data_IF_362534879895
#
_entry.id   IF_362534879895
#
_cell.length_a   1.000
_cell.length_b   1.000
_cell.length_c   1.000
_cell.angle_alpha   90.00
_cell.angle_beta   90.00
_cell.angle_gamma   90.00
#
_symmetry.space_group_name_H-M   'P 1'
#
loop_
_entity.id
_entity.type
_entity.pdbx_description
1 polymer ?
#
# COMPACT_ATOMS: atom_id res chain seq x y z
N UNK A 1 22.78 5.08 10.09
CA UNK A 1 22.75 3.46 9.23
C UNK A 1 21.15 3.08 9.55
N UNK A 2 20.46 3.14 8.09
CA UNK A 2 18.97 2.54 8.05
C UNK A 2 19.19 0.83 8.31
N UNK A 3 18.25 0.39 9.40
CA UNK A 3 18.36 -1.32 9.57
C UNK A 3 16.99 -1.36 8.84
N UNK A 4 17.57 -2.07 7.79
CA UNK A 4 16.28 -2.97 7.03
C UNK A 4 15.27 -2.77 8.46
N UNK A 5 13.67 -3.36 8.04
CA UNK A 5 12.82 -4.23 9.09
C UNK A 5 13.40 -5.74 8.55
N UNK A 6 12.81 -6.43 9.95
CA UNK A 6 13.65 -7.90 10.01
C UNK A 6 11.86 -8.54 9.78
N UNK A 7 11.64 -9.48 8.93
CA UNK A 7 10.56 -10.01 8.57
C UNK A 7 10.52 -11.64 8.73
N UNK A 8 10.13 -12.08 9.79
CA UNK A 8 10.51 -13.81 10.13
C UNK A 8 9.71 -14.34 8.99
N UNK A 9 10.25 -15.13 8.39
CA UNK A 9 9.64 -16.33 7.27
C UNK A 9 8.88 -16.81 7.77
N UNK A 10 8.88 -17.58 9.09
CA UNK A 10 7.13 -18.22 9.63
C UNK A 10 6.27 -17.34 9.72
N UNK A 11 6.25 -16.70 10.42
CA UNK A 11 5.01 -15.45 10.56
C UNK A 11 4.83 -15.04 9.31
N UNK A 12 5.37 -14.57 8.08
CA UNK A 12 5.42 -14.26 7.15
C UNK A 12 4.18 -15.30 6.39
N UNK A 13 4.80 -16.49 6.38
CA UNK A 13 4.31 -17.70 5.85
C UNK A 13 2.77 -17.91 6.53
N UNK A 14 2.71 -18.38 7.58
CA UNK A 14 1.11 -17.78 8.48
C UNK A 14 0.57 -17.31 8.02
N UNK A 15 1.03 -15.74 7.81
CA UNK A 15 -0.09 -15.12 7.33
C UNK A 15 -0.77 -15.11 5.79
N UNK A 16 0.31 -15.11 4.83
CA UNK A 16 0.16 -15.91 3.94
C UNK A 16 -1.00 -17.01 3.39
N UNK A 17 -0.35 -17.96 4.17
CA UNK A 17 -1.75 -18.97 4.55
C UNK A 17 -3.09 -18.99 4.58
N UNK A 18 -3.20 -17.61 5.99
CA UNK A 18 -4.43 -16.92 6.43
C UNK A 18 -5.03 -16.09 5.40
N UNK A 19 -3.65 -15.74 4.53
CA UNK A 19 -4.96 -14.69 3.56
C UNK A 19 -5.47 -15.46 2.45
N UNK A 20 -4.37 -16.36 2.16
CA UNK A 20 -4.95 -17.36 0.79
C UNK A 20 -6.40 -17.89 0.90
N UNK A 21 -6.22 -18.73 2.57
CA UNK A 21 -7.41 -19.29 3.15
C UNK A 21 -8.79 -18.57 2.93
N UNK A 22 -8.34 -17.19 3.01
CA UNK A 22 -9.47 -15.99 3.09
C UNK A 22 -10.06 -15.90 1.64
N UNK A 23 -8.88 -15.76 0.85
CA UNK A 23 -9.73 -15.56 -0.87
C UNK A 23 -9.87 -16.63 -1.54
N UNK A 24 -9.45 -17.44 -1.23
CA UNK A 24 -10.04 -19.23 -1.77
C UNK A 24 -11.27 -19.35 -1.72
N UNK A 25 -11.83 -18.48 -0.75
CA UNK A 25 -13.87 -18.71 -0.08
C UNK A 25 -14.47 -18.09 -1.26
N UNK A 26 -13.92 -16.73 -1.86
CA UNK A 26 -14.84 -16.42 -2.81
C UNK A 26 -13.77 -15.64 -4.14
N UNK A 27 -14.77 -15.45 -4.98
CA UNK A 27 -13.94 -14.05 -5.45
C UNK A 27 -13.35 -12.76 -5.41
N UNK A 28 -12.08 -12.38 -5.49
CA UNK A 28 -11.89 -11.17 -5.13
C UNK A 28 -12.68 -9.93 -4.88
N UNK A 29 -13.39 -10.08 -5.83
CA UNK A 29 -14.45 -8.76 -5.90
C UNK A 29 -15.90 -9.24 -5.03
N UNK A 30 -16.15 -10.31 -4.22
CA UNK A 30 -16.96 -10.11 -2.94
C UNK A 30 -16.08 -9.81 -2.35
N UNK A 31 -15.10 -9.14 -1.74
CA UNK A 31 -14.74 -8.76 -1.24
C UNK A 31 -14.11 -7.53 -0.93
N UNK A 32 -13.78 -6.91 -2.29
CA UNK A 32 -12.68 -5.58 -2.75
C UNK A 32 -13.82 -5.23 -4.18
N UNK A 33 -14.72 -4.76 -3.82
CA UNK A 33 -15.56 -4.31 -5.16
C UNK A 33 -15.03 -3.84 -6.13
N UNK A 34 -14.25 -2.98 -6.69
CA UNK A 34 -13.67 -2.74 -7.38
C UNK A 34 -12.16 -3.11 -7.78
N UNK A 35 -11.72 -4.90 -7.64
CA UNK A 35 -11.36 -5.16 -7.76
C UNK A 35 -11.63 -6.79 -8.66
N UNK A 36 -10.83 -7.23 -9.52
CA UNK A 36 -11.14 -8.53 -10.17
C UNK A 36 -9.68 -8.74 -10.66
N UNK A 37 -9.28 -9.52 -9.34
CA UNK A 37 -7.99 -10.45 -9.98
C UNK A 37 -7.85 -11.57 -9.23
N UNK A 38 -7.49 -12.65 -9.88
CA UNK A 38 -7.42 -14.11 -9.66
C UNK A 38 -6.17 -13.52 -8.28
N UNK A 39 -6.64 -14.77 -7.27
CA UNK A 39 -5.81 -14.48 -5.83
C UNK A 39 -4.98 -16.18 -5.97
N UNK A 40 -3.57 -16.14 -6.06
CA UNK A 40 -2.79 -17.42 -6.10
C UNK A 40 -2.01 -17.58 -5.00
N UNK A 41 -0.81 -18.18 -5.63
CA UNK A 41 0.50 -18.47 -4.78
C UNK A 41 1.47 -19.16 -5.24
N UNK A 42 2.89 -18.28 -5.32
CA UNK A 42 3.87 -18.80 -5.91
C UNK A 42 4.89 -19.16 -4.27
N UNK A 43 5.87 -20.81 -4.46
CA UNK A 43 6.35 -20.86 -3.35
C UNK A 43 7.45 -21.25 -3.20
N UNK A 44 8.77 -20.69 -2.59
CA UNK A 44 10.29 -20.27 -3.14
C UNK A 44 11.06 -20.16 -2.16
N UNK A 45 11.90 -20.68 -2.07
CA UNK A 45 13.27 -20.81 -0.91
C UNK A 45 12.47 -20.73 0.13
N UNK A 46 10.93 -21.60 0.50
CA UNK A 46 10.60 -22.01 1.92
C UNK A 46 9.89 -21.07 2.25
N UNK A 47 9.31 -19.83 1.12
CA UNK A 47 8.58 -18.46 1.62
C UNK A 47 7.38 -18.59 0.16
N UNK A 48 6.32 -18.55 1.08
CA UNK A 48 4.95 -18.68 0.58
C UNK A 48 4.31 -17.02 0.13
N UNK A 49 4.14 -16.97 -1.33
CA UNK A 49 4.14 -15.49 -1.73
C UNK A 49 2.40 -15.12 -1.66
N UNK A 50 1.81 -14.75 -1.74
CA UNK A 50 0.43 -14.02 -2.43
C UNK A 50 0.76 -13.61 -3.99
N UNK A 51 0.32 -14.29 -4.85
CA UNK A 51 0.54 -13.58 -6.09
C UNK A 51 -1.30 -13.01 -6.50
N UNK A 52 -1.10 -11.75 -7.27
CA UNK A 52 -2.60 -11.48 -8.66
C UNK A 52 -2.04 -11.63 -9.37
N UNK A 53 -2.96 -11.63 -10.15
CA UNK A 53 -3.46 -12.67 -11.21
C UNK A 53 -4.09 -11.21 -12.43
N UNK A 54 -3.93 -10.29 -12.80
CA UNK A 54 -4.62 -9.76 -13.84
C UNK A 54 -4.89 -9.56 -15.30
N UNK A 55 -5.86 -10.29 -16.23
CA UNK A 55 -5.45 -10.37 -17.16
C UNK A 55 -6.31 -9.17 -18.24
N UNK A 56 -6.12 -8.03 -17.74
CA UNK A 56 -6.73 -6.77 -17.95
C UNK A 56 -8.02 -5.99 -17.89
N UNK A 57 -8.65 -6.33 -16.61
CA UNK A 57 -9.91 -6.30 -16.83
C UNK A 57 -10.06 -4.57 -16.43
N UNK A 58 -11.05 -4.04 -17.16
CA UNK A 58 -11.47 -2.72 -16.59
C UNK A 58 -11.46 -2.52 -15.44
N UNK A 59 -10.96 -0.96 -14.98
CA UNK A 59 -11.48 -0.21 -14.17
C UNK A 59 -11.03 -1.14 -12.76
N UNK A 60 -9.69 -1.94 -12.13
CA UNK A 60 -9.47 -2.16 -11.39
C UNK A 60 -9.20 -1.18 -10.70
N UNK A 61 -8.71 -1.83 -8.97
CA UNK A 61 -7.82 -0.67 -8.30
C UNK A 61 -6.37 -0.73 -8.66
N UNK A 62 -5.93 0.82 -7.90
CA UNK A 62 -4.51 0.42 -8.53
C UNK A 62 -3.33 -0.15 -7.96
N UNK A 63 -4.11 -0.96 -6.64
CA UNK A 63 -3.42 -2.05 -5.68
C UNK A 63 -3.15 -3.71 -6.92
N UNK A 64 -3.86 -3.49 -7.43
CA UNK A 64 -3.63 -4.58 -8.73
C UNK A 64 -3.10 -4.06 -9.79
N UNK A 65 -4.02 -3.34 -10.38
CA UNK A 65 -3.99 -2.53 -12.09
C UNK A 65 -2.37 -1.81 -12.17
N UNK A 66 -1.23 -2.21 -12.48
CA UNK A 66 -0.53 -1.01 -13.01
C UNK A 66 -1.27 -0.08 -13.92
N UNK A 67 -2.32 -0.20 -15.18
CA UNK A 67 -2.44 0.57 -16.11
C UNK A 67 -3.47 1.62 -15.14
N UNK A 68 -4.05 1.44 -14.00
CA UNK A 68 -4.81 2.54 -12.95
C UNK A 68 -3.76 3.37 -11.85
N UNK A 69 -2.26 2.12 -11.91
CA UNK A 69 -1.18 3.03 -10.96
C UNK A 69 -0.85 3.85 -12.06
N UNK A 70 -0.19 3.72 -12.73
CA UNK A 70 0.57 4.18 -13.76
C UNK A 70 -0.02 5.72 -14.93
N UNK A 71 -1.47 5.40 -14.68
CA UNK A 71 -2.05 6.17 -15.72
C UNK A 71 -3.15 6.66 -15.59
N UNK A 72 -4.22 6.25 -14.57
CA UNK A 72 -5.73 6.63 -14.31
C UNK A 72 -5.41 7.56 -13.24
N UNK A 73 -5.09 6.50 -11.92
CA UNK A 73 -4.26 7.64 -10.57
C UNK A 73 -3.28 8.79 -11.23
N UNK A 74 -2.40 8.88 -11.99
CA UNK A 74 -1.57 9.83 -12.43
C UNK A 74 -2.21 11.10 -13.01
N UNK A 75 -3.03 10.46 -14.04
CA UNK A 75 -4.48 11.68 -14.55
C UNK A 75 -5.05 12.50 -13.30
N UNK A 76 -5.59 11.87 -12.61
CA UNK A 76 -6.40 12.37 -11.08
C UNK A 76 -5.58 13.17 -10.29
N UNK A 77 -4.05 12.83 -10.27
CA UNK A 77 -3.45 13.55 -9.29
C UNK A 77 -3.11 14.92 -10.13
N UNK A 78 -2.62 14.87 -11.94
CA UNK A 78 -2.80 15.92 -12.10
C UNK A 78 -3.18 17.13 -12.29
N UNK A 79 -5.03 16.41 -12.53
CA UNK A 79 -6.16 17.14 -11.87
C UNK A 79 -5.86 18.22 -10.86
N UNK A 80 -5.58 17.36 -9.54
CA UNK A 80 -6.25 18.10 -8.56
C UNK A 80 -4.11 19.37 -8.09
N UNK A 81 -2.78 19.09 -8.91
CA UNK A 81 -1.88 19.37 -8.37
C UNK A 81 -1.72 20.26 -9.57
N UNK A 82 -2.27 20.20 -10.89
CA UNK A 82 -1.53 21.28 -11.92
C UNK A 82 -2.05 22.56 -11.63
N UNK A 83 -1.02 23.53 -12.36
CA UNK A 83 -1.28 25.14 -12.35
C UNK A 83 -1.93 24.94 -13.58
N UNK A 84 -3.00 25.65 -13.77
CA UNK A 84 -4.34 25.97 -14.77
C UNK A 84 -3.52 25.77 -16.51
N UNK A 85 -2.30 26.50 -16.51
CA UNK A 85 -1.61 26.86 -17.93
C UNK A 85 -0.82 25.39 -18.32
N UNK A 86 -0.26 24.38 -17.42
CA UNK A 86 0.06 23.42 -17.29
C UNK A 86 -0.33 22.47 -17.54
N UNK A 87 -1.17 22.53 -16.97
CA UNK A 87 -3.04 20.96 -16.47
C UNK A 87 -2.95 20.32 -17.79
N UNK A 88 -3.24 21.31 -18.95
CA UNK A 88 -3.88 20.80 -20.20
C UNK A 88 -3.19 20.05 -20.96
N UNK A 89 -2.14 20.60 -21.20
CA UNK A 89 -0.78 19.41 -21.97
C UNK A 89 -0.52 18.33 -21.35
N UNK A 90 -0.41 18.70 -19.68
CA UNK A 90 -0.23 17.41 -19.31
C UNK A 90 -1.10 16.30 -19.10
N UNK A 91 -2.84 16.69 -18.72
CA UNK A 91 -3.41 15.77 -19.16
C UNK A 91 -3.60 15.19 -20.55
N UNK A 92 -3.37 15.89 -21.73
CA UNK A 92 -3.32 15.56 -23.25
C UNK A 92 -2.21 14.68 -23.19
N UNK A 93 -0.92 14.58 -22.53
CA UNK A 93 0.01 13.31 -22.47
C UNK A 93 0.34 12.88 -21.68
N UNK A 94 -0.23 12.69 -20.26
CA UNK A 94 -0.66 11.77 -19.86
C UNK A 94 -1.83 10.60 -20.37
N UNK A 95 -2.62 11.24 -20.92
CA UNK A 95 -4.47 10.97 -21.55
C UNK A 95 -3.66 9.88 -22.97
N UNK A 96 -2.94 10.25 -23.92
CA UNK A 96 -1.67 9.51 -24.81
C UNK A 96 -1.11 8.78 -24.71
N UNK A 97 -0.25 8.49 -23.05
CA UNK A 97 0.23 8.04 -23.02
C UNK A 97 -0.38 6.53 -22.14
N UNK A 98 -1.03 7.23 -21.43
CA UNK A 98 -1.79 6.05 -20.60
C UNK A 98 -2.83 5.08 -21.81
N UNK A 99 -3.52 5.67 -23.05
CA UNK A 99 -3.88 4.60 -24.06
C UNK A 99 -2.93 4.04 -24.97
N UNK A 100 -1.62 4.78 -24.88
CA UNK A 100 -0.75 3.71 -25.29
C UNK A 100 -0.50 2.20 -24.54
N UNK A 101 -0.49 2.92 -22.97
CA UNK A 101 -0.08 1.56 -22.31
C UNK A 101 -0.90 0.51 -22.06
N UNK A 102 -1.99 1.26 -22.23
CA UNK A 102 -3.46 -0.24 -22.42
C UNK A 102 -3.09 -0.67 -23.63
N UNK A 103 -2.97 -0.21 -24.66
CA UNK A 103 -2.61 -1.21 -26.11
C UNK A 103 -1.51 -2.17 -25.83
N UNK A 104 -0.63 -1.85 -25.02
CA UNK A 104 0.28 -2.47 -24.33
C UNK A 104 0.10 -3.51 -23.91
N UNK A 105 -1.18 -3.41 -23.02
CA UNK A 105 -1.51 -4.46 -22.29
C UNK A 105 -0.79 -4.69 -20.99
N UNK A 106 -0.69 -3.79 -20.67
CA UNK A 106 0.29 -3.82 -19.44
C UNK A 106 -0.39 -4.09 -18.00
N UNK A 107 -1.47 -4.30 -18.13
CA UNK A 107 -2.52 -4.68 -16.82
C UNK A 107 -2.28 -6.21 -17.20
N UNK A 108 -2.09 -7.11 -18.42
CA UNK A 108 -2.06 -8.65 -18.00
C UNK A 108 -0.32 -8.77 -16.99
N UNK A 109 -0.34 -8.37 -15.79
CA UNK A 109 -0.19 -8.57 -14.77
C UNK A 109 -0.14 -10.02 -13.97
N UNK A 110 0.80 -10.37 -13.09
CA UNK A 110 1.53 -10.95 -12.42
C UNK A 110 2.28 -10.48 -11.25
N UNK A 111 1.29 -9.97 -10.12
CA UNK A 111 1.98 -9.42 -9.01
C UNK A 111 2.74 -10.35 -7.79
N UNK A 112 3.97 -10.36 -7.70
CA UNK A 112 4.56 -11.39 -6.75
C UNK A 112 4.28 -10.53 -5.66
N UNK A 113 3.98 -11.34 -4.01
CA UNK A 113 4.03 -10.98 -2.79
C UNK A 113 2.66 -9.22 -2.80
N UNK A 114 1.34 -9.67 -3.44
CA UNK A 114 0.88 -9.09 -3.34
C UNK A 114 -0.44 -8.80 -2.90
N UNK A 115 -0.38 -8.62 -1.35
CA UNK A 115 -1.39 -8.93 -0.39
C UNK A 115 -2.76 -7.46 -0.65
N UNK A 116 -2.98 -7.33 -1.97
CA UNK A 116 -4.29 -6.01 -1.77
C UNK A 116 -4.12 -5.05 -1.47
N UNK A 117 -3.05 -4.14 -0.76
CA UNK A 117 -2.85 -3.40 0.56
C UNK A 117 -2.02 -2.34 -0.19
N UNK A 118 -2.23 -1.37 0.24
CA UNK A 118 -1.27 -0.38 -0.41
C UNK A 118 0.24 -0.09 -0.38
N UNK A 119 0.75 -1.03 0.52
CA UNK A 119 1.92 -1.93 1.40
C UNK A 119 2.73 -3.16 1.86
N UNK A 120 3.17 -3.48 0.40
CA UNK A 120 3.37 -4.92 0.86
C UNK A 120 4.65 -5.01 2.11
N UNK A 121 5.07 -6.19 2.86
CA UNK A 121 6.42 -6.36 3.63
C UNK A 121 7.14 -7.60 2.60
N UNK A 122 8.29 -7.40 2.71
CA UNK A 122 8.47 -8.55 2.07
C UNK A 122 9.57 -9.00 3.19
N UNK A 123 9.78 -10.24 3.44
CA UNK A 123 10.96 -11.40 3.77
C UNK A 123 12.27 -10.89 3.02
N UNK A 124 13.23 -11.40 4.62
CA UNK A 124 14.96 -11.23 3.74
C UNK A 124 15.22 -12.10 2.48
N UNK A 125 15.97 -11.22 1.67
CA UNK A 125 16.22 -12.02 0.16
C UNK A 125 16.90 -13.35 0.77
N UNK A 126 17.56 -13.77 2.03
CA UNK A 126 18.55 -14.45 2.21
C UNK A 126 17.29 -15.68 1.87
N UNK A 127 18.00 -16.85 0.86
CA UNK A 127 17.56 -18.33 0.67
C UNK A 127 16.06 -18.14 -0.53
N UNK A 128 15.58 -17.01 -0.65
CA UNK A 128 14.41 -16.79 -1.28
C UNK A 128 14.76 -17.12 -3.12
N UNK A 129 14.51 -17.93 -3.68
CA UNK A 129 14.47 -18.18 -5.03
C UNK A 129 14.07 -17.42 -6.11
N UNK A 130 14.43 -16.23 -6.21
CA UNK A 130 14.38 -15.53 -7.19
C UNK A 130 14.01 -16.00 -8.64
N UNK A 131 15.18 -17.12 -9.12
CA UNK A 131 15.11 -17.77 -10.22
C UNK A 131 13.91 -18.61 -10.28
N UNK A 132 13.64 -19.05 -9.48
CA UNK A 132 12.62 -19.96 -9.13
C UNK A 132 11.30 -19.27 -9.51
N UNK A 133 11.13 -17.94 -8.77
CA UNK A 133 10.08 -17.56 -8.97
C UNK A 133 9.25 -16.85 -10.35
N UNK A 134 10.54 -16.27 -11.32
CA UNK A 134 10.65 -15.40 -11.83
C UNK A 134 10.16 -17.29 -13.07
N UNK A 135 11.22 -18.12 -13.10
CA UNK A 135 10.74 -19.17 -14.05
C UNK A 135 9.50 -20.22 -13.84
N UNK A 136 8.65 -20.22 -12.42
CA UNK A 136 7.19 -20.14 -12.30
C UNK A 136 6.50 -19.60 -13.15
N UNK A 137 6.36 -18.23 -12.75
CA UNK A 137 5.95 -17.27 -13.21
C UNK A 137 5.43 -17.53 -14.62
N UNK A 138 6.44 -17.23 -15.51
CA UNK A 138 6.60 -17.14 -17.02
C UNK A 138 6.11 -18.78 -17.46
N UNK A 139 6.27 -19.30 -16.25
CA UNK A 139 5.44 -21.39 -17.15
C UNK A 139 3.90 -21.00 -16.83
N UNK A 140 3.41 -20.61 -15.89
CA UNK A 140 2.09 -20.39 -14.79
C UNK A 140 0.99 -19.08 -16.23
N UNK A 141 1.99 -18.21 -16.39
CA UNK A 141 1.59 -16.96 -16.87
C UNK A 141 2.17 -16.60 -18.32
N UNK A 142 2.62 -16.81 -19.31
CA UNK A 142 3.53 -16.64 -20.40
C UNK A 142 3.24 -15.93 -20.98
N UNK A 143 2.41 -14.78 -21.02
CA UNK A 143 1.25 -14.00 -21.48
C UNK A 143 1.74 -12.23 -20.39
N UNK A 144 2.05 -12.44 -19.25
CA UNK A 144 1.96 -11.47 -17.94
C UNK A 144 3.16 -11.00 -18.08
N UNK A 145 3.16 -9.55 -17.55
CA UNK A 145 4.49 -9.09 -17.08
C UNK A 145 5.16 -9.51 -15.05
N UNK A 146 5.51 -9.66 -14.74
CA UNK A 146 5.58 -10.77 -13.59
C UNK A 146 6.65 -9.04 -12.35
N UNK A 147 5.61 -8.74 -12.01
CA UNK A 147 5.38 -7.62 -11.02
C UNK A 147 6.14 -7.75 -9.38
N UNK A 148 6.74 -7.17 -9.05
CA UNK A 148 7.13 -7.21 -7.31
C UNK A 148 7.01 -5.52 -6.71
N UNK A 149 5.64 -5.32 -6.46
CA UNK A 149 5.48 -3.81 -6.08
C UNK A 149 6.15 -3.30 -4.41
N UNK A 150 5.71 -2.10 -3.98
CA UNK A 150 6.04 -1.52 -2.80
C UNK A 150 7.50 -2.08 -1.88
N UNK A 151 8.55 -1.82 -2.97
CA UNK A 151 10.00 -2.01 -2.66
C UNK A 151 10.22 -0.46 -2.75
N UNK A 152 11.12 -0.01 -1.81
CA UNK A 152 11.88 1.25 -1.37
C UNK A 152 13.56 0.82 -1.09
N UNK A 153 14.37 1.68 -1.61
CA UNK A 153 15.82 1.44 -0.93
C UNK A 153 16.27 1.39 0.03
N UNK A 154 15.65 2.00 1.02
CA UNK A 154 15.61 1.83 2.79
C UNK A 154 15.37 0.50 3.44
N UNK A 155 14.22 0.08 3.12
CA UNK A 155 13.92 -1.12 3.55
C UNK A 155 14.42 -2.06 2.60
N UNK A 156 14.32 -2.34 0.73
CA UNK A 156 14.35 -3.32 -0.05
C UNK A 156 15.75 -3.16 -0.83
N UNK A 157 16.81 -2.52 -0.33
CA UNK A 157 18.05 -2.58 -1.02
C UNK A 157 18.60 -4.07 -1.94
N UNK A 158 18.75 -4.86 -1.20
CA UNK A 158 18.96 -5.97 -1.71
C UNK A 158 18.24 -6.96 -2.61
N UNK A 159 16.40 -6.93 -2.61
CA UNK A 159 15.58 -7.06 -3.59
C UNK A 159 15.75 -5.91 -4.49
N UNK A 160 15.80 -5.01 -4.68
CA UNK A 160 15.99 -4.02 -6.17
C UNK A 160 16.88 -4.35 -6.42
N UNK A 161 18.78 -4.67 -5.66
CA UNK A 161 19.82 -5.10 -6.69
C UNK A 161 19.83 -6.59 -7.18
N UNK A 162 18.66 -7.15 -6.87
CA UNK A 162 18.87 -8.68 -7.03
C UNK A 162 17.23 -8.54 -8.52
N UNK A 163 16.43 -7.99 -8.13
CA UNK A 163 15.67 -7.65 -9.29
C UNK A 163 16.59 -7.05 -10.56
N UNK A 164 16.92 -6.13 -10.27
CA UNK A 164 17.86 -5.30 -10.65
C UNK A 164 18.37 -6.36 -12.11
N UNK A 165 19.84 -6.81 -11.52
CA UNK A 165 20.56 -8.06 -12.06
C UNK A 165 19.88 -8.93 -13.12
N UNK A 166 19.04 -9.14 -12.80
CA UNK A 166 17.90 -10.41 -13.63
C UNK A 166 17.31 -9.17 -14.56
N UNK A 167 17.50 -8.22 -14.71
CA UNK A 167 16.84 -7.61 -15.52
C UNK A 167 15.53 -6.71 -15.51
N UNK A 168 14.87 -6.30 -14.30
CA UNK A 168 13.83 -6.45 -13.90
C UNK A 168 13.63 -4.91 -14.47
N UNK A 169 12.42 -4.50 -14.89
CA UNK A 169 12.81 -2.57 -15.12
C UNK A 169 12.42 -2.21 -13.89
N UNK A 170 13.09 -1.03 -13.04
CA UNK A 170 12.60 -0.43 -11.69
C UNK A 170 11.91 1.09 -12.06
N UNK A 171 10.34 0.75 -11.82
CA UNK A 171 9.73 1.59 -12.24
C UNK A 171 9.19 2.79 -10.84
N UNK A 172 9.54 3.84 -10.62
CA UNK A 172 9.18 4.64 -9.76
C UNK A 172 7.71 5.20 -9.72
N UNK A 173 6.67 4.50 -8.42
CA UNK A 173 5.04 4.69 -8.21
C UNK A 173 4.77 5.99 -7.13
N UNK A 174 5.45 5.95 -6.12
CA UNK A 174 5.07 7.02 -5.12
C UNK A 174 5.93 7.36 -4.26
N UNK A 175 5.75 8.47 -3.69
CA UNK A 175 6.85 8.93 -2.40
C UNK A 175 6.22 8.43 -0.97
N UNK A 176 6.77 7.39 -0.32
CA UNK A 176 6.44 6.98 1.22
C UNK A 176 6.89 7.50 2.24
N UNK A 177 6.11 7.37 3.38
CA UNK A 177 7.20 7.81 4.49
C UNK A 177 7.04 6.78 5.29
N UNK A 178 8.30 6.62 5.93
CA UNK A 178 9.11 5.51 6.96
C UNK A 178 9.81 6.13 8.30
N UNK A 179 9.20 5.20 9.46
CA UNK A 179 9.50 5.92 10.75
C UNK A 179 10.55 4.75 11.46
N UNK A 180 11.58 5.14 11.76
CA UNK A 180 12.78 4.25 11.79
C UNK A 180 12.56 3.74 12.83
N UNK A 181 12.91 4.97 14.20
CA UNK A 181 13.08 4.93 15.80
C UNK A 181 12.09 5.81 16.14
N UNK A 182 10.77 5.02 16.31
CA UNK A 182 9.29 5.79 16.54
C UNK A 182 9.55 6.34 18.13
N UNK A 183 10.31 5.35 18.90
CA UNK A 183 10.26 6.02 20.64
C UNK A 183 11.28 7.05 20.31
N UNK A 184 12.28 7.06 19.87
CA UNK A 184 13.38 8.36 19.73
C UNK A 184 12.52 9.83 19.26
N UNK A 185 11.94 9.60 18.33
CA UNK A 185 11.25 10.58 17.37
C UNK A 185 9.60 11.20 18.60
N UNK A 186 9.01 9.84 19.07
CA UNK A 186 8.23 10.32 19.87
C UNK A 186 8.92 11.11 21.14
N UNK A 187 10.03 11.27 21.43
CA UNK A 187 11.03 11.89 22.91
C UNK A 187 11.29 13.18 22.27
N UNK A 188 11.54 13.63 20.93
CA UNK A 188 12.10 14.64 20.28
C UNK A 188 11.13 15.53 19.27
N UNK A 189 10.15 14.82 18.64
CA UNK A 189 9.36 15.53 17.56
C UNK A 189 8.18 15.94 18.44
N UNK A 190 7.95 17.37 18.28
CA UNK A 190 7.00 18.01 19.40
C UNK A 190 5.61 17.26 18.80
N UNK A 191 5.24 17.06 17.69
CA UNK A 191 4.12 17.63 16.71
C UNK A 191 3.60 16.06 17.32
N UNK A 192 4.58 15.20 16.89
CA UNK A 192 4.12 13.39 17.52
C UNK A 192 4.12 13.57 19.14
N UNK A 193 4.80 14.27 20.20
CA UNK A 193 4.38 14.37 21.37
C UNK A 193 3.08 14.72 21.32
N UNK A 194 2.65 16.10 20.98
CA UNK A 194 1.27 16.56 21.12
C UNK A 194 0.17 15.53 21.06
N UNK A 195 0.39 14.67 19.82
CA UNK A 195 -0.75 13.60 19.28
C UNK A 195 -0.72 12.70 20.21
N UNK A 196 0.10 12.58 20.83
CA UNK A 196 0.48 11.56 21.86
C UNK A 196 0.08 11.76 23.71
N UNK A 197 -0.03 12.89 23.56
CA UNK A 197 -0.22 13.38 24.60
C UNK A 197 -1.91 13.82 24.82
N UNK A 198 -2.52 13.90 23.13
CA UNK A 198 -3.79 14.12 23.34
C UNK A 198 -4.32 12.58 23.04
N UNK A 199 -3.84 11.30 22.94
CA UNK A 199 -4.29 9.90 23.36
C UNK A 199 -4.05 9.64 24.76
N UNK A 200 -3.68 10.46 25.83
CA UNK A 200 -3.44 10.07 27.19
C UNK A 200 -4.54 11.10 28.27
N UNK A 201 -5.68 12.28 27.36
CA UNK A 201 -6.38 12.76 28.03
C UNK A 201 -7.95 11.68 28.57
N UNK A 202 -7.77 11.80 29.92
CA UNK A 202 -8.43 10.66 30.37
C UNK A 202 -10.09 10.28 30.16
N UNK A 203 -10.84 11.51 28.74
CA UNK A 203 -11.47 11.26 28.06
C UNK A 203 -11.95 10.55 27.12
N UNK A 204 -10.37 10.34 26.24
CA UNK A 204 -9.95 9.84 25.39
C UNK A 204 -9.60 8.30 25.77
N UNK A 205 -9.23 7.61 26.45
CA UNK A 205 -8.63 6.68 26.95
C UNK A 205 -9.85 5.70 26.95
N UNK A 206 -10.92 6.10 27.83
CA UNK A 206 -11.89 5.42 27.80
C UNK A 206 -12.81 5.00 26.66
N UNK A 207 -12.43 6.03 25.37
CA UNK A 207 -13.07 5.46 24.09
C UNK A 207 -12.63 4.57 22.79
N UNK A 208 -11.39 4.48 23.44
CA UNK A 208 -10.67 3.78 22.30
C UNK A 208 -10.86 1.89 22.82
N UNK A 209 -11.25 1.67 21.57
CA UNK A 209 -11.92 0.20 21.66
C UNK A 209 -10.86 -0.81 20.82
N UNK A 210 -10.89 -2.07 20.55
CA UNK A 210 -10.51 -2.95 20.27
C UNK A 210 -11.33 -3.95 19.32
N UNK A 211 -12.85 -4.04 20.39
CA UNK A 211 -13.63 -5.27 20.42
C UNK A 211 -14.83 -4.21 19.55
N UNK A 212 -14.73 -5.33 18.32
CA UNK A 212 -15.96 -4.84 17.40
C UNK A 212 -16.67 -5.64 17.24
N UNK A 213 -18.23 -5.72 16.69
CA UNK A 213 -18.72 -6.53 15.89
C UNK A 213 -19.24 -6.60 14.73
N UNK A 214 -20.43 -7.11 14.57
CA UNK A 214 -20.78 -7.04 12.77
C UNK A 214 -21.08 -5.68 12.61
N UNK A 215 -21.72 -4.92 13.10
CA UNK A 215 -22.38 -3.09 13.12
C UNK A 215 -20.87 -2.30 13.08
N UNK A 216 -19.95 -2.73 13.73
CA UNK A 216 -19.12 -1.91 14.06
C UNK A 216 -18.46 -2.44 12.32
N UNK A 217 -17.87 -3.45 12.11
CA UNK A 217 -17.08 -3.86 10.91
C UNK A 217 -18.11 -3.35 9.67
N UNK A 218 -19.36 -2.87 9.47
CA UNK A 218 -19.87 -2.37 8.64
C UNK A 218 -19.38 -1.14 9.07
N UNK A 219 -19.80 -0.18 9.68
CA UNK A 219 -19.22 0.94 10.29
C UNK A 219 -17.73 1.19 9.81
N UNK A 220 -16.28 0.54 10.33
CA UNK A 220 -15.34 0.66 9.75
C UNK A 220 -15.42 0.34 8.21
N UNK A 221 -15.42 -0.38 7.13
CA UNK A 221 -15.94 0.06 6.30
C UNK A 221 -16.29 0.91 5.53
N UNK A 222 -17.56 1.65 5.88
CA UNK A 222 -18.25 2.51 5.71
C UNK A 222 -16.93 4.25 5.74
N UNK A 223 -16.44 4.18 6.77
CA UNK A 223 -15.60 5.08 7.48
C UNK A 223 -14.55 5.34 6.60
N UNK A 224 -13.76 3.81 6.08
CA UNK A 224 -12.80 3.70 5.03
C UNK A 224 -13.15 4.18 3.63
N UNK A 225 -14.73 3.82 3.08
CA UNK A 225 -15.17 4.40 1.91
C UNK A 225 -15.60 5.65 2.05
N UNK A 226 -15.65 6.50 2.75
CA UNK A 226 -15.80 8.37 2.98
C UNK A 226 -14.47 8.93 2.93
N UNK A 227 -13.63 8.31 3.65
CA UNK A 227 -12.23 8.60 3.57
C UNK A 227 -11.13 8.54 2.02
N UNK A 228 -11.57 7.30 1.77
CA UNK A 228 -10.70 6.83 0.26
C UNK A 228 -11.41 6.79 -0.50
N UNK A 229 -12.49 6.61 -0.71
CA UNK A 229 -13.25 6.77 -2.33
C UNK A 229 -13.98 7.69 -2.37
N UNK A 230 -14.72 7.98 -1.37
CA UNK A 230 -15.31 9.74 -2.01
C UNK A 230 -14.33 10.91 -1.79
N UNK A 231 -13.52 11.07 -1.05
CA UNK A 231 -12.81 11.80 -0.62
C UNK A 231 -11.72 12.05 -1.10
N UNK A 232 -10.68 10.92 -1.72
CA UNK A 232 -9.68 10.52 -2.49
C UNK A 232 -9.83 10.29 -4.01
N UNK A 233 -9.65 9.02 -4.10
CA UNK A 233 -10.38 8.47 -5.31
C UNK A 233 -10.84 7.06 -5.66
N UNK A 234 -11.59 6.68 -6.16
CA UNK A 234 -12.59 5.61 -6.46
C UNK A 234 -11.34 4.93 -6.94
N UNK A 235 -9.87 4.48 -7.65
CA UNK A 235 -9.08 4.32 -7.66
C UNK A 235 -8.65 3.29 -6.47
N UNK A 236 -8.45 3.87 -5.64
CA UNK A 236 -8.66 2.59 -4.33
C UNK A 236 -8.88 1.56 -4.07
N UNK A 237 -8.60 0.68 -3.22
CA UNK A 237 -9.33 -0.63 -3.38
C UNK A 237 -10.62 -0.10 -2.31
N UNK A 238 -11.97 -0.72 -2.70
CA UNK A 238 -13.27 -0.31 -2.20
C UNK A 238 -13.24 -1.62 -0.81
N UNK A 239 -12.84 -1.91 -0.19
CA UNK A 239 -12.45 -3.34 0.82
C UNK A 239 -13.93 -3.21 1.94
N UNK A 240 -14.70 -4.60 1.58
CA UNK A 240 -15.97 -5.09 1.88
C UNK A 240 -15.75 -5.36 3.37
N UNK A 241 -16.79 -5.08 4.38
CA UNK A 241 -16.77 -4.98 6.13
C UNK A 241 -16.80 -6.98 6.17
N UNK A 242 -16.88 -7.79 5.54
CA UNK A 242 -16.58 -8.91 5.08
C UNK A 242 -15.35 -9.71 5.08
N UNK A 243 -14.15 -8.93 4.29
CA UNK A 243 -12.87 -8.92 4.18
C UNK A 243 -12.13 -8.10 5.17
N UNK A 244 -12.26 -6.93 6.12
CA UNK A 244 -12.05 -6.86 7.04
C UNK A 244 -12.43 -7.14 8.46
N UNK A 245 -13.46 -8.29 8.71
CA UNK A 245 -13.69 -8.83 9.57
C UNK A 245 -12.86 -10.17 9.48
N UNK A 246 -13.03 -10.93 7.74
CA UNK A 246 -12.06 -12.06 8.24
C UNK A 246 -10.54 -11.53 8.39
N UNK A 247 -10.09 -10.27 7.80
CA UNK A 247 -8.55 -10.10 8.32
C UNK A 247 -8.07 -10.03 9.84
N UNK A 248 -9.28 -9.04 10.60
CA UNK A 248 -9.34 -8.71 11.73
C UNK A 248 -9.49 -10.54 12.95
N UNK A 249 -10.03 -11.10 12.32
CA UNK A 249 -10.06 -12.30 13.13
C UNK A 249 -9.55 -13.86 12.67
N UNK A 250 -8.99 -13.65 11.53
CA UNK A 250 -7.33 -14.26 11.20
C UNK A 250 -6.22 -13.68 11.66
N UNK A 251 -6.07 -12.73 12.72
CA UNK A 251 -4.77 -12.28 13.02
C UNK A 251 -4.20 -11.77 11.40
N UNK A 252 -4.21 -11.48 11.18
CA UNK A 252 -4.00 -10.10 10.10
C UNK A 252 -3.79 -9.01 10.20
N UNK A 253 -5.02 -8.32 10.58
CA UNK A 253 -5.48 -6.73 11.05
C UNK A 253 -5.44 -6.64 12.47
N UNK A 254 -4.62 -5.95 12.77
CA UNK A 254 -4.74 -5.56 14.39
C UNK A 254 -5.91 -4.32 14.30
N UNK A 255 -7.03 -3.68 14.76
CA UNK A 255 -8.04 -3.08 14.92
C UNK A 255 -7.55 -2.17 15.76
N UNK A 256 -7.83 -1.14 16.18
CA UNK A 256 -8.33 0.21 16.83
C UNK A 256 -9.21 1.65 16.66
N UNK A 257 -10.51 1.14 17.15
CA UNK A 257 -11.19 2.60 17.32
C UNK A 257 -11.43 3.49 18.36
N UNK A 258 -12.05 4.37 17.83
CA UNK A 258 -12.47 5.68 18.53
C UNK A 258 -13.94 5.58 18.90
N UNK A 259 -14.58 5.46 19.69
CA UNK A 259 -16.04 5.95 19.48
C UNK A 259 -16.39 7.17 20.60
N UNK A 260 -16.97 7.74 20.35
CA UNK A 260 -17.68 9.07 20.97
C UNK A 260 -18.36 8.32 22.25
N UNK A 261 -19.29 9.59 22.63
CA UNK A 261 -19.75 9.45 24.38
C UNK A 261 -21.38 8.49 23.85
N UNK A 262 -22.03 8.29 22.88
CA UNK A 262 -22.92 7.42 22.32
C UNK A 262 -22.40 6.11 22.10
N UNK A 263 -21.00 5.53 21.96
CA UNK A 263 -20.88 4.58 22.07
C UNK A 263 -20.72 4.35 20.09
N UNK A 264 -20.74 5.30 19.50
CA UNK A 264 -20.66 5.24 18.30
C UNK A 264 -19.39 5.65 17.68
N UNK A 265 -18.70 4.44 16.86
CA UNK A 265 -17.09 4.40 16.00
C UNK A 265 -17.47 5.41 15.19
N UNK A 266 -16.32 6.73 15.36
CA UNK A 266 -16.02 7.64 14.29
C UNK A 266 -14.43 7.45 13.67
N UNK A 267 -13.76 6.68 14.35
CA UNK A 267 -12.53 6.65 14.00
C UNK A 267 -12.09 5.27 14.13
N UNK A 268 -11.25 4.75 12.72
CA UNK A 268 -10.68 3.22 13.05
C UNK A 268 -9.10 3.68 12.54
N UNK A 269 -8.58 2.83 13.15
CA UNK A 269 -7.15 1.98 11.57
C UNK A 269 -6.67 0.66 12.44
N UNK A 270 -6.21 0.37 11.57
CA UNK A 270 -6.47 -1.05 11.05
C UNK A 270 -4.35 -1.54 10.91
N UNK A 271 -3.88 -2.01 11.91
CA UNK A 271 -2.24 -2.64 11.35
C UNK A 271 -2.57 -3.66 10.62
N UNK A 272 -1.34 -3.81 9.76
CA UNK A 272 -0.62 -5.04 9.49
C UNK A 272 0.84 -5.15 9.77
N UNK A 273 0.86 -6.03 10.75
CA UNK A 273 2.54 -6.53 10.95
C UNK A 273 3.12 -7.34 9.96
N UNK A 274 4.31 -7.24 9.96
CA UNK A 274 5.50 -8.51 9.67
C UNK A 274 6.82 -8.02 10.48
N UNK A 275 7.11 -8.93 11.43
CA UNK A 275 8.21 -8.96 12.00
C UNK A 275 8.09 -7.42 12.70
N UNK A 276 8.93 -6.65 12.90
CA UNK A 276 9.28 -5.33 13.09
C UNK A 276 8.73 -4.30 12.33
N UNK A 277 7.90 -4.56 11.34
CA UNK A 277 7.62 -3.38 10.22
C UNK A 277 5.75 -3.33 10.94
N UNK A 278 5.03 -2.04 10.65
CA UNK A 278 3.99 -2.30 11.07
C UNK A 278 3.48 -1.43 9.28
N UNK A 279 2.32 -1.40 8.97
CA UNK A 279 1.86 -1.05 7.93
C UNK A 279 0.56 -0.33 8.39
N UNK A 280 -0.44 0.42 7.49
CA UNK A 280 -1.59 0.45 8.02
C UNK A 280 -2.54 0.89 6.78
N UNK A 281 -2.62 -0.28 6.60
CA UNK A 281 -3.42 -0.31 5.24
C UNK A 281 -5.19 0.19 5.07
N UNK A 282 -5.54 -0.31 6.65
CA UNK A 282 -7.22 0.78 6.91
C UNK A 282 -7.16 1.87 7.75
N UNK A 283 -7.52 2.85 7.38
CA UNK A 283 -7.85 4.10 8.52
C UNK A 283 -8.90 4.49 8.02
N UNK A 284 -10.30 4.65 8.46
CA UNK A 284 -11.48 5.39 7.95
C UNK A 284 -11.74 6.56 9.59
N UNK A 285 -12.26 7.57 9.54
CA UNK A 285 -12.80 8.57 10.74
C UNK A 285 -14.06 9.00 9.65
N UNK A 286 -14.83 9.93 10.36
CA UNK A 286 -16.24 10.27 10.12
C UNK A 286 -15.78 11.92 10.13
N UNK A 287 -15.29 12.01 8.33
CA UNK A 287 -14.85 13.01 7.70
C UNK A 287 -16.16 14.18 7.93
N UNK A 288 -17.35 13.57 8.73
CA UNK A 288 -18.29 15.40 9.04
C UNK A 288 -18.26 16.10 9.74
N UNK A 289 -17.02 15.35 11.22
CA UNK A 289 -16.85 15.97 12.00
C UNK A 289 -15.94 16.56 11.63
N UNK A 290 -15.97 18.22 12.99
CA UNK A 290 -15.14 19.03 12.58
C UNK A 290 -13.79 19.23 12.46
N UNK A 291 -12.88 19.51 11.76
CA UNK A 291 -10.77 18.90 11.99
C UNK A 291 -10.40 19.32 13.35
N UNK A 292 -10.75 20.31 14.10
CA UNK A 292 -10.76 20.16 15.83
C UNK A 292 -10.70 19.34 16.34
N UNK A 293 -11.68 18.52 16.58
CA UNK A 293 -11.65 16.79 17.08
C UNK A 293 -10.39 16.35 17.07
N UNK A 294 -10.07 16.25 15.90
CA UNK A 294 -8.27 15.70 15.68
C UNK A 294 -8.58 14.75 15.22
N UNK A 295 -9.51 13.97 14.96
CA UNK A 295 -9.68 11.79 15.09
C UNK A 295 -8.41 11.55 13.78
N UNK A 296 -8.13 11.95 12.83
CA UNK A 296 -6.54 11.66 12.04
C UNK A 296 -5.65 11.67 12.90
N UNK A 297 -5.27 13.20 14.04
CA UNK A 297 -4.01 12.91 14.82
C UNK A 297 -4.25 11.91 15.78
N UNK A 298 -5.73 11.19 16.37
CA UNK A 298 -5.53 10.38 17.56
C UNK A 298 -5.46 9.28 16.66
N UNK A 299 -5.75 8.43 15.76
CA UNK A 299 -5.62 7.25 14.88
C UNK A 299 -4.12 7.27 14.39
N UNK A 300 -3.44 7.88 14.01
CA UNK A 300 -2.00 8.26 14.08
C UNK A 300 -1.30 8.32 14.99
N UNK A 301 -1.83 8.54 16.35
CA UNK A 301 -0.86 8.35 17.60
C UNK A 301 -1.16 7.23 17.95
N UNK A 302 -2.35 6.26 17.77
CA UNK A 302 -2.42 5.28 17.77
C UNK A 302 -1.44 4.08 17.80
N UNK A 303 -0.84 4.19 16.10
CA UNK A 303 0.02 3.63 15.35
C UNK A 303 1.38 3.40 16.11
N UNK A 304 1.18 5.32 16.65
CA UNK A 304 2.99 5.70 16.74
C UNK A 304 3.17 5.02 18.09
N UNK A 305 1.78 5.16 19.20
CA UNK A 305 1.74 4.20 20.24
C UNK A 305 2.24 2.60 20.66
N UNK A 306 1.25 2.06 19.26
CA UNK A 306 1.89 0.51 18.93
C UNK A 306 2.88 0.48 18.34
N UNK A 307 3.37 1.04 17.59
CA UNK A 307 4.91 1.08 17.16
C UNK A 307 6.23 1.21 18.68
N UNK A 308 5.52 2.30 19.25
CA UNK A 308 6.58 2.07 20.47
C UNK A 308 6.44 1.22 21.64
N UNK A 309 5.26 0.95 21.54
CA UNK A 309 5.35 -0.41 22.45
C UNK A 309 5.70 -2.04 22.32
N UNK A 310 6.30 -1.89 20.38
CA UNK A 310 6.42 -3.22 20.03
C UNK A 310 7.69 -2.94 19.66
N UNK A 311 8.57 -1.81 19.61
CA UNK A 311 9.49 -1.49 18.92
C UNK A 311 9.89 -1.80 17.56
N UNK A 312 8.93 -1.53 16.92
CA UNK A 312 8.53 -1.02 15.23
C UNK A 312 8.78 -0.36 14.37
N UNK A 313 9.48 -0.25 13.31
CA UNK A 313 9.48 0.68 12.25
C UNK A 313 8.04 0.59 11.71
N UNK A 314 7.99 1.79 11.13
CA UNK A 314 6.32 2.08 10.24
C UNK A 314 6.55 2.31 9.11
N UNK A 315 5.92 1.74 8.32
CA UNK A 315 5.59 2.78 6.80
C UNK A 315 4.38 3.17 6.56
N UNK A 316 3.74 4.12 6.86
CA UNK A 316 2.47 4.64 6.15
C UNK A 316 2.33 5.25 5.16
N UNK A 317 3.19 4.24 4.29
CA UNK A 317 2.55 4.53 2.71
C UNK A 317 2.44 6.44 1.89
N UNK A 318 1.68 6.42 0.60
CA UNK A 318 2.11 7.52 0.63
C UNK A 318 0.83 8.47 1.13
N UNK A 319 0.90 9.82 0.50
CA UNK A 319 -0.08 10.93 1.18
C UNK A 319 0.01 11.42 2.40
N UNK A 320 -0.86 12.78 2.97
CA UNK A 320 0.00 13.38 4.00
C UNK A 320 0.87 14.08 4.19
N UNK A 321 1.38 13.98 3.04
CA UNK A 321 2.87 14.32 3.43
C UNK A 321 3.68 15.33 4.71
N UNK A 322 2.86 16.37 4.41
CA UNK A 322 3.18 17.24 5.39
C UNK A 322 2.94 17.11 6.49
N UNK A 323 2.06 16.14 7.00
CA UNK A 323 1.67 15.79 8.28
C UNK A 323 2.56 14.73 9.12
N UNK A 324 3.00 13.90 8.08
CA UNK A 324 4.14 12.41 8.29
C UNK A 324 5.19 13.23 8.92
N UNK A 325 5.88 14.43 7.77
CA UNK A 325 7.18 15.29 7.94
C UNK A 325 7.34 15.84 9.15
N UNK A 326 6.04 16.70 9.78
CA UNK A 326 6.24 17.18 10.91
C UNK A 326 6.48 16.04 12.08
N UNK A 327 6.11 14.78 12.28
CA UNK A 327 6.28 13.57 12.83
C UNK A 327 7.52 12.99 13.01
N UNK A 328 7.96 13.31 11.74
CA UNK A 328 9.53 12.51 11.53
C UNK A 328 9.89 11.32 10.37
N UNK A 329 8.44 11.29 9.63
CA UNK A 329 8.48 10.47 8.55
C UNK A 329 9.59 11.00 7.76
N UNK A 330 10.49 10.20 7.05
CA UNK A 330 11.60 10.33 6.33
C UNK A 330 10.53 9.76 4.83
N UNK A 331 11.00 10.80 3.67
CA UNK A 331 10.02 10.33 2.21
C UNK A 331 11.21 9.16 1.69
N UNK A 332 10.68 8.22 1.86
CA UNK A 332 11.52 7.32 0.38
C UNK A 332 10.78 7.27 -1.18
N UNK A 333 11.23 6.57 -1.76
CA UNK A 333 10.86 6.70 -3.53
C UNK A 333 10.70 5.05 -3.30
N UNK A 334 9.07 4.82 -3.19
CA UNK A 334 8.76 3.16 -4.13
C UNK A 334 8.67 2.68 -5.22
N UNK A 335 9.15 1.68 -5.45
CA UNK A 335 9.44 1.15 -7.06
C UNK A 335 8.79 -0.24 -6.94
N UNK A 336 7.93 -0.36 -8.20
CA UNK A 336 7.76 -1.62 -8.82
C UNK A 336 8.79 -2.25 -9.64
N UNK A 337 9.50 -3.72 -9.17
CA UNK A 337 10.57 -3.82 -10.05
C UNK A 337 9.22 -5.28 -11.05
N UNK A 338 9.81 -4.85 -12.42
CA UNK A 338 9.18 -5.35 -13.60
C UNK A 338 9.74 -6.36 -14.51
N UNK A 339 9.74 -7.72 -14.47
CA UNK A 339 10.22 -8.11 -15.08
C UNK A 339 9.10 -9.02 -16.77
N UNK A 340 9.81 -8.64 -17.69
CA UNK A 340 9.08 -8.56 -18.96
C UNK A 340 10.12 -9.31 -20.10
N UNK A 341 11.27 -9.63 -19.99
CA UNK A 341 12.00 -10.27 -20.86
C UNK A 341 11.43 -11.63 -21.69
N UNK A 342 10.52 -12.65 -21.21
CA UNK A 342 9.89 -12.81 -22.16
C UNK A 342 8.83 -12.50 -23.12
N UNK A 343 8.04 -11.83 -22.98
CA UNK A 343 7.40 -10.93 -23.38
C UNK A 343 7.52 -10.53 -25.06
N UNK A 344 6.38 -10.15 -25.83
CA UNK A 344 6.97 -9.46 -27.31
C UNK A 344 7.62 -8.07 -26.92
N UNK A 345 8.48 -7.57 -27.88
CA UNK A 345 8.98 -6.31 -27.38
C UNK A 345 8.11 -4.84 -27.45
N UNK A 346 7.29 -5.30 -27.96
CA UNK A 346 5.40 -4.48 -28.08
C UNK A 346 4.91 -4.16 -26.89
N UNK A 347 5.12 -4.68 -25.89
CA UNK A 347 5.41 -4.91 -24.52
C UNK A 347 6.46 -4.62 -23.35
N UNK A 348 7.18 -4.82 -23.90
CA UNK A 348 8.96 -4.52 -23.35
C UNK A 348 8.79 -3.06 -23.32
N UNK A 349 8.75 -2.44 -24.58
CA UNK A 349 8.63 -1.17 -24.68
C UNK A 349 8.57 0.18 -24.31
N UNK A 350 7.13 -0.25 -23.49
CA UNK A 350 6.21 0.66 -23.40
C UNK A 350 6.67 0.58 -21.79
N UNK A 351 6.97 -0.11 -21.12
CA UNK A 351 7.72 -0.10 -19.99
C UNK A 351 9.30 0.29 -19.63
N UNK A 352 9.63 -0.06 -20.07
CA UNK A 352 10.84 1.00 -20.33
C UNK A 352 10.52 2.47 -20.32
N UNK A 353 9.98 2.59 -21.56
CA UNK A 353 9.60 3.80 -21.45
C UNK A 353 9.02 4.64 -19.67
N UNK A 354 7.96 4.25 -19.58
CA UNK A 354 6.89 4.17 -18.42
C UNK A 354 8.62 4.66 -17.41
N UNK A 355 9.57 3.31 -16.89
CA UNK A 355 10.77 3.21 -15.86
C UNK A 355 11.21 4.61 -16.09
N UNK A 356 11.32 4.85 -17.50
CA UNK A 356 12.45 6.10 -17.77
C UNK A 356 11.93 7.52 -17.53
N UNK A 357 10.18 7.58 -17.50
CA UNK A 357 9.50 8.80 -17.54
C UNK A 357 9.38 8.92 -16.21
N UNK A 358 9.30 8.33 -15.46
CA UNK A 358 8.91 8.30 -14.08
C UNK A 358 10.51 8.57 -13.17
N UNK A 359 11.23 8.09 -13.79
CA UNK A 359 12.49 8.45 -12.92
C UNK A 359 12.98 9.80 -13.34
N UNK A 360 12.94 9.86 -14.46
CA UNK A 360 13.38 11.79 -15.18
C UNK A 360 12.11 12.42 -14.71
N UNK A 361 10.80 12.48 -14.67
CA UNK A 361 9.98 13.32 -14.70
C UNK A 361 9.01 12.62 -13.17
N UNK A 362 8.57 11.79 -12.89
CA UNK A 362 8.06 11.43 -11.58
C UNK A 362 8.82 11.54 -10.57
N UNK A 363 9.78 11.25 -10.34
CA UNK A 363 10.52 11.22 -9.05
C UNK A 363 10.92 12.56 -8.82
N UNK A 364 11.41 13.76 -9.46
CA UNK A 364 11.69 15.19 -9.26
C UNK A 364 10.42 15.89 -8.90
N UNK A 365 9.39 15.44 -9.76
CA UNK A 365 8.38 16.44 -9.04
C UNK A 365 6.97 15.69 -7.54
N UNK A 366 8.02 14.53 -7.58
CA UNK A 366 7.32 14.00 -5.66
C UNK A 366 8.21 14.53 -5.24
N UNK A 367 9.55 14.61 -5.24
CA UNK A 367 10.65 15.16 -4.70
C UNK A 367 9.96 16.82 -3.99
N UNK A 368 10.08 17.60 -5.43
CA UNK A 368 9.37 18.82 -5.14
C UNK A 368 8.47 18.81 -4.83
N UNK A 369 6.89 18.73 -4.64
CA UNK A 369 5.87 18.52 -4.32
C UNK A 369 5.32 17.85 -3.14
N UNK A 370 6.47 17.09 -2.89
CA UNK A 370 6.19 16.52 -1.33
C UNK A 370 4.96 15.74 -1.51
N UNK A 371 4.91 15.03 -2.86
CA UNK A 371 3.78 14.28 -3.38
C UNK A 371 4.31 12.79 -2.34
#
# INVERSE_FOLDING_TARGET
>A
MTTAPVVNLNEFNAKAAAYLGIHRQQPTQAFIANVRTEVDAIEAGGALFPVTVNDAEPDNAWVCSPLTTYASYALEEVERFGHPVIKAPLKGLASGFGHWLRHASIDRAVAINNWLVSTNAYPDLDGIGLDQILAESMQRWPTHAVWFRSLNTAHHADWLRALSDRGCILIPSRQVYLFEDVADLALHRTNLKRDLVLLHRSDLDHRITREFDDEDFRRIAELYKDLYIHKYSAFNPSYGWTLIKSWSQSGLLELSGIRDDAGVLQGVVGLLRFGNLLTSPIVGYNTSLPPKFGLYRMLMALVMRQAVSDRCQVNLSAGAAHFKRLRGGEPAIEYSAVFAKHLPRRMQLPLKILGKATRQLGVPIMKRYKL
#
